data_IF_046364335261
#
_entry.id   IF_046364335261
#
_cell.length_a   1.000
_cell.length_b   1.000
_cell.length_c   1.000
_cell.angle_alpha   90.00
_cell.angle_beta   90.00
_cell.angle_gamma   90.00
#
_symmetry.space_group_name_H-M   'P 1'
#
loop_
_entity.id
_entity.type
_entity.pdbx_description
1 polymer ?
#
# COMPACT_ATOMS: atom_id res chain seq x y z
N UNK A 1 -27.67 -0.73 33.19
CA UNK A 1 -26.96 -1.94 32.24
C UNK A 1 -26.31 -1.70 30.62
N UNK A 2 -27.14 -0.95 30.11
CA UNK A 2 -26.84 -0.95 28.46
C UNK A 2 -26.16 0.54 28.56
N UNK A 3 -26.26 1.22 29.19
CA UNK A 3 -25.04 2.41 29.62
C UNK A 3 -24.10 2.02 29.49
N UNK A 4 -23.81 1.07 30.60
CA UNK A 4 -22.14 0.65 30.66
C UNK A 4 -21.65 -0.16 29.71
N UNK A 5 -22.81 -1.61 28.89
CA UNK A 5 -22.07 -1.66 27.82
C UNK A 5 -21.59 -0.81 26.84
N UNK A 6 -22.39 0.00 26.46
CA UNK A 6 -22.05 0.76 25.12
C UNK A 6 -20.79 1.52 25.79
N UNK A 7 -20.78 2.12 27.13
CA UNK A 7 -19.69 2.49 27.35
C UNK A 7 -18.06 2.09 27.04
N UNK A 8 -18.74 0.66 27.72
CA UNK A 8 -17.38 -0.44 26.86
C UNK A 8 -17.20 -0.81 25.71
N UNK A 9 -18.31 -0.58 24.85
CA UNK A 9 -17.86 -0.90 23.02
C UNK A 9 -17.15 0.64 22.65
N UNK A 10 -17.55 1.87 23.41
CA UNK A 10 -16.74 2.77 22.76
C UNK A 10 -15.45 2.99 23.45
N UNK A 11 -15.14 2.59 24.52
CA UNK A 11 -13.68 2.50 25.14
C UNK A 11 -12.87 1.40 24.44
N UNK A 12 -13.40 0.05 24.02
CA UNK A 12 -12.70 -0.61 23.31
C UNK A 12 -12.21 -0.16 21.79
N UNK A 13 -13.89 0.84 20.99
CA UNK A 13 -13.56 0.79 19.54
C UNK A 13 -12.44 2.37 19.41
N UNK A 14 -12.17 3.18 20.51
CA UNK A 14 -11.35 4.37 20.83
C UNK A 14 -9.60 3.77 20.68
N UNK A 15 -9.64 2.40 21.85
CA UNK A 15 -8.41 1.69 21.88
C UNK A 15 -7.86 1.25 20.48
N UNK A 16 -8.73 0.29 19.61
CA UNK A 16 -8.51 -0.19 18.77
C UNK A 16 -8.17 0.91 17.60
N UNK A 17 -8.82 2.02 17.28
CA UNK A 17 -8.49 3.11 16.32
C UNK A 17 -7.27 3.41 16.89
N UNK A 18 -6.58 3.42 17.93
CA UNK A 18 -5.21 4.04 18.71
C UNK A 18 -4.53 3.45 18.28
N UNK A 19 -4.80 2.04 18.57
CA UNK A 19 -3.51 0.37 18.48
C UNK A 19 -3.90 1.08 16.24
N UNK A 20 -4.38 1.05 15.30
CA UNK A 20 -4.51 1.25 14.64
C UNK A 20 -3.70 2.10 13.75
N UNK A 21 -3.56 3.33 14.12
CA UNK A 21 -2.91 4.13 14.10
C UNK A 21 -1.15 4.26 14.65
N UNK A 22 -1.08 3.96 15.49
CA UNK A 22 0.24 3.09 15.52
C UNK A 22 0.72 2.52 15.33
N UNK A 23 0.25 1.43 14.87
CA UNK A 23 0.79 0.25 14.01
C UNK A 23 1.20 0.71 12.19
N UNK A 24 -0.10 2.06 11.69
CA UNK A 24 0.41 2.64 10.55
C UNK A 24 1.13 3.52 10.70
N UNK A 25 1.73 3.60 11.58
CA UNK A 25 2.74 4.94 11.69
C UNK A 25 4.05 3.86 11.76
N UNK A 26 3.63 3.24 12.61
CA UNK A 26 5.30 2.06 12.67
C UNK A 26 5.48 1.54 10.89
N UNK A 27 4.58 1.33 10.18
CA UNK A 27 4.56 0.45 8.76
C UNK A 27 5.08 1.80 7.84
N UNK A 28 4.62 2.43 8.07
CA UNK A 28 4.82 3.95 7.28
C UNK A 28 6.84 4.12 7.82
N UNK A 29 6.78 4.44 8.52
CA UNK A 29 8.50 4.23 9.25
C UNK A 29 9.34 3.41 8.97
N UNK A 30 8.99 2.23 8.84
CA UNK A 30 9.65 1.21 8.34
C UNK A 30 9.82 1.31 6.96
N UNK A 31 8.96 1.73 6.09
CA UNK A 31 8.82 1.51 4.52
C UNK A 31 9.56 2.91 4.55
N UNK A 32 9.54 4.20 4.94
CA UNK A 32 10.73 5.35 5.08
C UNK A 32 11.99 4.86 5.16
N UNK A 33 12.11 3.96 5.91
CA UNK A 33 13.81 3.44 6.59
C UNK A 33 14.28 3.08 5.08
N UNK A 34 13.20 1.83 5.05
CA UNK A 34 13.95 1.04 3.38
C UNK A 34 13.87 1.87 2.64
N UNK A 35 13.54 2.90 2.20
CA UNK A 35 13.44 4.09 1.13
C UNK A 35 14.65 4.77 1.04
N UNK A 36 15.11 5.12 2.97
CA UNK A 36 16.43 5.93 2.75
C UNK A 36 17.48 5.03 2.59
N UNK A 37 17.61 3.25 3.38
CA UNK A 37 19.01 2.90 3.20
C UNK A 37 18.46 2.30 1.40
N UNK A 38 17.67 2.38 0.65
CA UNK A 38 17.89 1.91 -1.05
C UNK A 38 17.37 2.97 -1.67
N UNK A 39 18.36 4.33 -2.23
CA UNK A 39 18.26 5.71 -2.66
C UNK A 39 17.44 5.14 -4.23
N UNK A 40 17.84 4.00 -4.93
CA UNK A 40 17.37 3.20 -5.90
C UNK A 40 15.72 3.43 -6.48
N UNK A 41 14.90 3.68 -5.10
CA UNK A 41 14.00 3.31 -4.71
C UNK A 41 13.17 4.46 -4.05
N UNK A 42 11.94 4.93 -4.94
CA UNK A 42 11.58 6.49 -4.47
C UNK A 42 10.46 6.10 -3.57
N UNK A 43 9.66 5.35 -3.52
CA UNK A 43 8.69 4.39 -3.00
C UNK A 43 7.85 3.09 -3.22
N UNK A 44 7.07 2.94 -2.30
CA UNK A 44 6.23 1.41 -2.64
C UNK A 44 5.37 1.81 -2.13
N UNK A 45 4.53 0.49 -3.58
CA UNK A 45 3.10 1.20 -4.00
C UNK A 45 2.56 -0.42 -4.01
N UNK A 46 1.26 -0.04 -3.51
CA UNK A 46 0.27 -1.35 -4.04
C UNK A 46 -0.81 -0.64 -4.41
N UNK A 47 -1.78 -1.81 -4.96
CA UNK A 47 -3.57 -1.60 -5.39
C UNK A 47 -4.12 -2.48 -4.51
N UNK A 48 -5.47 -1.87 -3.61
CA UNK A 48 -6.01 -2.30 -2.91
C UNK A 48 -7.19 -1.91 -3.71
N UNK A 49 -8.33 -3.54 -3.70
CA UNK A 49 -9.45 -3.74 -3.86
C UNK A 49 -11.07 -4.28 -4.21
N UNK A 50 -11.86 -4.81 -4.04
CA UNK A 50 -12.67 -5.12 -3.90
C UNK A 50 -13.42 -5.54 -5.50
N UNK A 51 -13.83 -6.68 -6.11
CA UNK A 51 -13.88 -6.81 -7.49
C UNK A 51 -15.32 -7.32 -7.24
N UNK A 52 -16.17 -6.30 -8.11
CA UNK A 52 -17.69 -5.66 -9.10
C UNK A 52 -18.11 -7.44 -9.06
N UNK A 53 -17.62 -7.87 -9.33
CA UNK A 53 -17.77 -9.52 -9.68
C UNK A 53 -16.92 -10.81 -9.31
N UNK A 54 -17.54 -11.91 -9.06
CA UNK A 54 -16.76 -12.63 -8.45
C UNK A 54 -18.01 -14.21 -8.61
N UNK A 55 -17.97 -14.71 -10.08
CA UNK A 55 -18.88 -15.95 -10.52
C UNK A 55 -19.56 -17.21 -9.24
N UNK A 56 -20.44 -16.19 -8.39
CA UNK A 56 -20.97 -16.59 -7.97
C UNK A 56 -20.89 -16.63 -6.17
N UNK A 57 -19.67 -16.13 -5.78
CA UNK A 57 -19.07 -16.50 -4.67
C UNK A 57 -18.98 -14.66 -4.18
N UNK A 58 -18.53 -14.41 -2.98
CA UNK A 58 -18.52 -13.10 -2.56
C UNK A 58 -17.27 -12.13 -2.59
N UNK A 59 -17.42 -11.18 -2.97
CA UNK A 59 -16.28 -10.78 -3.39
C UNK A 59 -15.83 -10.15 -2.32
N UNK A 60 -14.16 -10.23 -2.22
CA UNK A 60 -13.25 -9.75 -0.67
C UNK A 60 -12.49 -9.15 -1.15
N UNK A 61 -12.03 -8.20 -0.41
CA UNK A 61 -10.92 -7.10 -0.61
C UNK A 61 -9.92 -7.63 -0.74
N UNK A 62 -9.46 -7.15 -1.68
CA UNK A 62 -7.97 -7.83 -2.54
C UNK A 62 -6.75 -6.69 -2.07
N UNK A 63 -5.00 -7.28 -2.09
CA UNK A 63 -4.57 -6.37 -1.72
C UNK A 63 -3.44 -7.13 -3.14
N UNK A 64 -2.72 -6.16 -3.82
CA UNK A 64 -1.85 -6.82 -4.67
C UNK A 64 -0.50 -6.70 -4.32
N UNK A 65 0.36 -7.06 -4.70
CA UNK A 65 1.36 -7.36 -3.64
C UNK A 65 2.35 -5.83 -3.61
N UNK A 66 3.21 -4.95 -2.48
CA UNK A 66 3.69 -4.18 -2.75
C UNK A 66 4.85 -4.73 -3.84
N UNK A 67 5.10 -3.11 -3.73
CA UNK A 67 6.17 -3.18 -4.89
C UNK A 67 7.01 -2.12 -4.95
N UNK A 68 8.24 -1.73 -5.57
CA UNK A 68 9.05 -1.00 -5.24
C UNK A 68 8.75 0.19 -6.37
N UNK A 69 8.58 1.08 -6.56
CA UNK A 69 8.80 2.34 -7.23
C UNK A 69 10.57 3.05 -7.79
N UNK A 70 11.00 2.90 -8.78
CA UNK A 70 12.62 3.17 -9.35
C UNK A 70 12.89 4.74 -9.19
N UNK A 71 13.33 5.00 -8.53
CA UNK A 71 14.28 7.17 -8.54
C UNK A 71 14.08 7.27 -9.71
N UNK A 72 14.42 6.66 -10.96
CA UNK A 72 14.60 6.82 -12.19
C UNK A 72 13.33 7.49 -12.94
N UNK A 73 13.17 9.03 -13.09
CA UNK A 73 12.47 9.53 -14.17
C UNK A 73 11.93 8.55 -15.34
N UNK A 74 10.76 8.15 -16.29
CA UNK A 74 10.93 7.92 -17.26
C UNK A 74 10.59 9.35 -18.55
N UNK A 75 11.22 9.07 -19.82
CA UNK A 75 10.74 10.33 -20.50
C UNK A 75 9.49 9.67 -20.90
N UNK A 76 8.38 10.46 -21.64
CA UNK A 76 7.08 10.30 -22.50
C UNK A 76 7.32 8.86 -23.46
N UNK A 77 8.67 8.81 -23.82
CA UNK A 77 8.78 7.97 -25.25
C UNK A 77 8.97 6.35 -24.08
N UNK A 78 9.87 6.44 -23.43
CA UNK A 78 10.03 5.34 -22.45
C UNK A 78 9.03 4.88 -21.35
N UNK A 79 7.60 5.80 -21.26
CA UNK A 79 6.61 5.97 -20.59
C UNK A 79 5.82 4.88 -21.30
N UNK A 80 5.37 5.58 -22.49
CA UNK A 80 4.96 4.56 -23.56
C UNK A 80 5.17 3.09 -23.77
N UNK A 81 6.55 2.61 -23.88
CA UNK A 81 7.03 1.87 -23.80
C UNK A 81 6.77 0.57 -22.64
N UNK A 82 6.52 1.55 -21.39
CA UNK A 82 6.55 0.68 -20.13
C UNK A 82 5.29 0.39 -20.03
N UNK A 83 4.94 -1.09 -19.40
CA UNK A 83 3.20 -1.41 -19.02
C UNK A 83 3.17 -1.12 -18.06
N UNK A 84 4.09 -0.86 -16.74
CA UNK A 84 4.24 -0.99 -15.42
C UNK A 84 4.76 0.21 -14.89
N UNK A 85 3.72 1.37 -14.75
CA UNK A 85 4.14 3.07 -14.36
C UNK A 85 3.77 3.38 -13.26
N UNK A 86 4.11 4.26 -12.76
CA UNK A 86 3.02 4.73 -11.72
C UNK A 86 3.46 6.69 -11.71
N UNK A 87 2.52 7.31 -11.60
CA UNK A 87 3.27 9.38 -11.95
C UNK A 87 3.00 9.61 -10.26
N UNK A 88 3.90 10.06 -10.14
CA UNK A 88 4.19 10.84 -8.89
C UNK A 88 4.31 12.33 -9.00
N UNK A 89 3.58 13.37 -8.91
CA UNK A 89 4.01 14.64 -9.03
C UNK A 89 3.85 15.00 -10.49
N UNK A 90 3.25 14.73 -11.10
CA UNK A 90 3.29 14.85 -12.66
C UNK A 90 4.18 13.89 -13.41
N UNK A 91 5.45 13.30 -12.47
CA UNK A 91 6.50 12.71 -13.69
C UNK A 91 5.81 11.09 -13.38
N UNK A 92 6.64 10.00 -14.38
CA UNK A 92 6.10 9.06 -14.87
C UNK A 92 7.62 8.06 -14.05
N UNK A 93 7.31 7.03 -13.63
CA UNK A 93 8.09 5.85 -12.62
C UNK A 93 7.68 4.81 -13.08
N UNK A 94 9.05 3.77 -13.33
CA UNK A 94 9.16 2.57 -13.55
C UNK A 94 8.61 2.05 -12.10
N UNK A 95 8.02 0.90 -12.05
CA UNK A 95 7.55 -0.04 -11.22
C UNK A 95 8.55 -1.28 -10.88
N UNK A 96 8.93 -1.33 -10.06
CA UNK A 96 10.04 -2.47 -10.30
C UNK A 96 9.91 -3.72 -9.67
N UNK A 97 10.08 -4.90 -10.63
CA UNK A 97 9.81 -6.08 -10.19
C UNK A 97 11.67 -6.57 -9.46
N UNK A 98 11.10 -7.20 -8.18
CA UNK A 98 12.18 -7.02 -7.08
C UNK A 98 13.25 -8.11 -7.66
N UNK A 99 11.97 -9.26 -8.30
CA UNK A 99 13.10 -10.76 -8.45
C UNK A 99 14.13 -10.73 -9.68
N UNK A 100 14.67 -8.77 -10.61
CA UNK A 100 14.74 -9.82 -11.51
C UNK A 100 16.42 -8.44 -11.00
N UNK A 101 16.34 -7.68 -10.18
CA UNK A 101 17.67 -6.51 -9.73
C UNK A 101 17.67 -6.04 -8.57
N UNK A 102 17.32 -6.58 -7.72
CA UNK A 102 17.25 -6.15 -6.22
C UNK A 102 17.56 -6.81 -5.31
N UNK A 103 19.07 -6.55 -4.22
CA UNK A 103 19.74 -6.89 -3.64
C UNK A 103 18.38 -7.99 -2.25
N UNK A 104 18.94 -9.38 -1.97
CA UNK A 104 18.71 -10.03 -1.42
C UNK A 104 17.99 -9.16 -0.09
N UNK A 105 18.66 -8.16 0.78
CA UNK A 105 18.49 -7.41 1.66
C UNK A 105 17.14 -6.76 1.11
N UNK A 106 16.93 -6.17 0.13
CA UNK A 106 15.44 -5.44 -0.38
C UNK A 106 14.68 -5.72 -0.75
N UNK A 107 14.54 -7.13 -0.62
CA UNK A 107 14.25 -8.33 -1.46
C UNK A 107 13.18 -8.97 -0.01
N UNK A 108 14.05 -9.02 0.86
CA UNK A 108 12.97 -9.30 2.13
C UNK A 108 13.31 -8.51 2.77
N UNK A 109 13.42 -7.55 3.07
CA UNK A 109 12.66 -6.20 3.90
C UNK A 109 11.08 -5.91 3.04
N UNK A 110 10.91 -5.84 1.86
CA UNK A 110 9.90 -5.79 0.95
C UNK A 110 8.67 -6.50 1.40
N UNK A 111 9.28 -8.20 1.33
CA UNK A 111 8.52 -9.40 1.65
C UNK A 111 7.76 -9.28 3.09
N UNK A 112 8.46 -8.60 4.18
CA UNK A 112 8.05 -8.69 5.37
C UNK A 112 7.36 -7.59 5.52
N UNK A 113 7.66 -6.51 5.03
CA UNK A 113 6.42 -5.08 4.71
C UNK A 113 5.31 -5.95 4.50
N UNK A 114 5.13 -6.83 3.04
CA UNK A 114 3.85 -7.00 2.09
C UNK A 114 3.18 -8.13 3.34
N UNK A 115 3.75 -9.30 3.91
CA UNK A 115 3.11 -9.75 4.99
C UNK A 115 2.52 -9.58 6.16
N UNK A 116 2.92 -8.06 6.53
CA UNK A 116 2.34 -7.10 7.51
C UNK A 116 1.20 -6.47 6.74
N UNK A 117 1.21 -5.84 6.04
CA UNK A 117 0.14 -5.67 4.87
C UNK A 117 -1.08 -6.62 4.81
N UNK A 118 -0.87 -7.87 4.30
CA UNK A 118 -2.13 -8.88 4.08
C UNK A 118 -2.55 -9.26 5.44
N UNK A 119 -1.74 -8.99 6.76
CA UNK A 119 -1.90 -9.39 8.16
C UNK A 119 -3.24 -7.75 8.47
N UNK A 120 -3.00 -7.02 7.93
CA UNK A 120 -3.57 -6.04 8.57
C UNK A 120 -4.89 -5.45 7.47
N UNK A 121 -5.18 -6.07 6.30
CA UNK A 121 -5.97 -5.61 5.26
C UNK A 121 -7.21 -4.94 5.05
N UNK A 122 -8.03 -5.78 6.52
CA UNK A 122 -8.88 -4.58 6.86
C UNK A 122 -8.67 -3.09 8.04
N UNK A 123 -7.68 -3.10 8.05
CA UNK A 123 -7.54 -1.74 8.05
C UNK A 123 -6.92 -0.85 7.30
N UNK A 124 -6.35 -1.34 5.94
CA UNK A 124 -5.67 -0.56 4.66
C UNK A 124 -7.15 -0.19 3.91
N UNK A 125 -8.47 -1.48 3.74
CA UNK A 125 -9.77 -1.35 3.40
C UNK A 125 -10.46 0.11 4.32
N UNK A 126 -9.92 0.51 5.39
CA UNK A 126 -11.05 1.11 6.62
C UNK A 126 -10.24 2.68 6.13
N UNK A 127 -8.67 2.39 5.99
CA UNK A 127 -8.05 3.45 5.74
C UNK A 127 -7.82 4.31 4.59
N UNK A 128 -7.72 3.67 4.05
CA UNK A 128 -7.44 4.05 2.09
C UNK A 128 -8.61 3.62 1.29
N UNK A 129 -9.79 3.08 1.74
CA UNK A 129 -11.09 2.78 0.48
C UNK A 129 -11.09 1.55 0.26
N UNK A 130 -12.36 1.08 -0.40
CA UNK A 130 -12.52 -0.01 -1.28
C UNK A 130 -11.30 -0.89 -2.41
N UNK A 131 -11.25 0.68 -2.87
CA UNK A 131 -10.54 0.66 -4.63
C UNK A 131 -9.56 1.98 -4.84
N UNK A 132 -8.01 1.96 -4.37
CA UNK A 132 -7.23 2.59 -4.08
C UNK A 132 -6.32 2.06 -4.91
N UNK A 133 -5.08 2.96 -5.23
CA UNK A 133 -3.83 3.11 -5.20
C UNK A 133 -3.09 3.83 -3.97
N UNK A 134 -1.95 3.11 -3.33
CA UNK A 134 -1.44 3.41 -2.47
C UNK A 134 -0.10 3.82 -2.46
N UNK A 135 0.57 5.04 -2.58
CA UNK A 135 2.30 5.06 -3.08
C UNK A 135 2.79 5.80 -1.80
N UNK A 136 3.82 5.26 -0.55
CA UNK A 136 4.54 5.58 0.47
C UNK A 136 5.68 6.45 -0.22
N UNK A 137 5.88 7.60 -0.10
CA UNK A 137 7.18 8.20 -0.43
C UNK A 137 8.05 8.56 1.05
N UNK A 138 9.04 9.14 0.83
CA UNK A 138 9.74 9.44 2.05
C UNK A 138 8.97 10.54 2.92
N UNK A 139 8.28 11.45 1.81
CA UNK A 139 7.61 12.31 2.29
C UNK A 139 6.14 12.73 2.59
N UNK A 140 5.55 12.07 1.79
CA UNK A 140 3.97 11.40 1.89
C UNK A 140 3.61 10.14 1.76
N UNK A 141 2.07 10.16 1.99
CA UNK A 141 1.13 9.18 1.57
C UNK A 141 0.26 9.43 -0.08
N UNK A 142 0.55 9.08 -0.80
CA UNK A 142 -0.75 9.32 -1.76
C UNK A 142 -1.79 8.04 -2.31
N UNK A 143 -2.74 8.76 -2.48
CA UNK A 143 -4.14 7.59 -2.77
C UNK A 143 -4.55 8.01 -3.67
N UNK A 144 -5.14 7.50 -4.66
CA UNK A 144 -5.43 7.70 -5.77
C UNK A 144 -6.76 6.42 -5.94
N UNK A 145 -7.68 6.95 -6.87
CA UNK A 145 -8.83 6.01 -7.23
C UNK A 145 -8.40 5.21 -8.11
N UNK A 146 -8.67 3.89 -8.00
CA UNK A 146 -8.38 2.38 -8.61
C UNK A 146 -9.83 2.03 -9.05
N UNK A 147 -9.75 1.94 -10.28
CA UNK A 147 -10.50 1.44 -11.19
C UNK A 147 -10.39 -0.02 -11.51
N UNK A 148 -10.55 -1.38 -11.12
CA UNK A 148 -10.47 -2.67 -11.22
C UNK A 148 -10.63 -2.94 -13.04
N UNK A 149 -11.39 -2.31 -13.70
CA UNK A 149 -11.93 -2.33 -14.93
C UNK A 149 -13.38 -3.43 -15.66
N UNK A 150 -14.68 -3.69 -14.40
CA UNK A 150 -15.56 -4.31 -14.12
C UNK A 150 -16.85 -3.43 -13.72
#
# INVERSE_FOLDING_TARGET
MLDTLLEKVNEINIQRNDLNKKLFNTIEQEIVSVLDKYPEFIAIRWIQYVPSYNDGEACRFTLHEPKYVSSTELSDEEAKAENYTVEIADKVYRIVDVESKSTWDSKLRLLNISNVLYNIEDLLEEQFGENAEVIITRDEIIVNGYNCGY
#
